data_IF_467296812636
#
_entry.id   IF_467296812636
#
_cell.length_a   1.000
_cell.length_b   1.000
_cell.length_c   1.000
_cell.angle_alpha   90.00
_cell.angle_beta   90.00
_cell.angle_gamma   90.00
#
_symmetry.space_group_name_H-M   'P 1'
#
loop_
_entity.id
_entity.type
_entity.pdbx_description
1 polymer ?
#
# COMPACT_ATOMS: atom_id res chain seq x y z
N UNK A 1 2.29 4.76 0.67
CA UNK A 1 2.11 3.68 1.99
C UNK A 1 2.90 2.64 1.47
N UNK A 2 1.69 1.33 1.24
CA UNK A 2 2.46 0.23 0.86
C UNK A 2 3.77 0.10 0.02
N UNK A 3 3.47 0.57 -1.05
CA UNK A 3 4.09 0.34 -1.99
C UNK A 3 5.25 0.96 -2.30
N UNK A 4 5.55 2.53 -1.76
CA UNK A 4 6.50 3.08 -1.61
C UNK A 4 7.45 2.78 -0.29
N UNK A 5 6.43 2.46 0.32
CA UNK A 5 7.37 2.45 2.14
C UNK A 5 7.14 1.02 2.97
N UNK A 6 6.30 -0.18 1.80
CA UNK A 6 6.70 -1.42 2.78
C UNK A 6 5.67 -1.47 4.17
N UNK A 7 4.88 -0.06 4.48
CA UNK A 7 3.77 -0.29 5.18
C UNK A 7 2.68 -0.90 4.89
N UNK A 8 1.49 -1.77 5.38
CA UNK A 8 0.91 -2.09 4.82
C UNK A 8 -0.35 -1.63 6.02
N UNK A 9 -1.53 -1.00 5.60
CA UNK A 9 -2.12 -0.29 7.03
C UNK A 9 -3.83 0.00 6.20
N UNK A 10 -4.96 0.22 6.85
CA UNK A 10 -5.77 0.39 6.20
C UNK A 10 -6.07 1.87 6.06
N UNK A 11 -7.61 2.11 5.86
CA UNK A 11 -8.23 3.33 5.26
C UNK A 11 -7.43 4.74 5.97
N UNK A 12 -8.08 4.28 7.38
CA UNK A 12 -7.93 5.64 8.25
C UNK A 12 -6.54 5.93 8.65
N UNK A 13 -5.55 4.94 8.25
CA UNK A 13 -4.10 4.72 8.58
C UNK A 13 -3.51 6.10 6.92
N UNK A 14 -4.51 5.73 6.30
CA UNK A 14 -3.84 6.34 5.11
C UNK A 14 -4.43 7.80 5.46
N UNK A 15 -5.50 8.38 5.80
CA UNK A 15 -6.20 9.34 5.76
C UNK A 15 -5.30 9.97 7.08
N UNK A 16 -4.75 9.81 8.36
CA UNK A 16 -3.66 10.63 9.16
C UNK A 16 -2.44 10.84 8.23
N UNK A 17 -1.91 9.47 8.24
CA UNK A 17 -0.60 10.48 6.78
C UNK A 17 -1.22 10.98 5.97
N UNK A 18 -1.84 11.09 5.22
CA UNK A 18 -2.12 12.21 3.98
C UNK A 18 -2.67 13.70 4.36
N UNK A 19 -3.46 13.73 5.80
CA UNK A 19 -3.65 14.90 6.53
C UNK A 19 -2.06 15.36 6.73
N UNK A 20 -1.43 14.80 7.44
CA UNK A 20 -0.03 15.02 7.61
C UNK A 20 0.87 15.41 7.01
N UNK A 21 0.76 14.70 6.00
CA UNK A 21 1.75 15.00 4.56
C UNK A 21 1.35 16.75 3.85
N UNK A 22 0.18 16.76 4.04
CA UNK A 22 -0.58 17.64 3.50
C UNK A 22 -0.03 18.90 4.68
N UNK A 23 -0.08 19.23 5.87
CA UNK A 23 0.67 19.52 6.58
C UNK A 23 2.43 19.78 7.02
N UNK A 24 2.67 19.40 6.53
CA UNK A 24 4.00 19.36 6.10
C UNK A 24 4.32 20.15 5.19
N UNK A 25 3.62 19.74 4.22
CA UNK A 25 4.17 21.13 3.04
C UNK A 25 4.16 22.36 3.45
N UNK A 26 3.46 22.57 4.34
CA UNK A 26 3.75 24.11 4.98
C UNK A 26 4.30 24.61 6.12
N UNK A 27 5.16 23.09 7.05
CA UNK A 27 6.16 23.35 7.83
C UNK A 27 7.28 23.64 7.72
N UNK A 28 7.51 24.77 8.92
CA UNK A 28 9.06 24.95 9.27
C UNK A 28 9.70 23.43 8.65
N UNK A 29 11.21 23.68 7.88
CA UNK A 29 11.88 22.95 7.99
C UNK A 29 12.55 22.31 9.35
N UNK A 30 12.74 21.17 9.01
CA UNK A 30 13.46 20.07 10.44
C UNK A 30 12.08 19.95 11.56
N UNK A 31 10.82 20.25 10.73
CA UNK A 31 9.81 19.86 11.65
C UNK A 31 9.39 18.60 11.51
N UNK A 32 8.83 18.02 12.84
CA UNK A 32 8.47 16.43 13.07
C UNK A 32 7.32 16.33 13.29
N UNK A 33 6.89 14.98 12.88
CA UNK A 33 5.13 14.67 12.87
C UNK A 33 5.32 13.16 13.05
N UNK A 34 3.96 13.39 13.79
CA UNK A 34 3.61 11.84 14.69
C UNK A 34 2.01 11.34 14.11
N UNK A 35 1.63 10.42 13.53
CA UNK A 35 0.76 9.90 12.50
C UNK A 35 0.34 8.74 13.66
N UNK A 36 -1.29 8.40 13.59
CA UNK A 36 -1.63 6.90 14.11
C UNK A 36 -1.72 5.80 12.83
N UNK A 37 -1.37 4.95 13.02
CA UNK A 37 -1.79 3.91 11.85
C UNK A 37 -2.68 2.92 12.94
N UNK A 38 -3.48 2.90 12.49
CA UNK A 38 -4.40 2.07 13.62
C UNK A 38 -4.54 0.62 13.92
N UNK A 39 -4.85 -0.14 12.26
CA UNK A 39 -4.65 -1.09 11.89
C UNK A 39 -4.03 -1.69 10.89
N UNK A 40 -3.71 -3.09 10.48
CA UNK A 40 -2.96 -3.21 9.44
C UNK A 40 -4.02 -3.46 7.82
N UNK A 41 -3.56 -3.30 7.17
CA UNK A 41 -3.90 -3.47 5.44
C UNK A 41 -5.03 -4.87 5.18
N UNK A 42 -4.62 -6.18 5.96
CA UNK A 42 -5.12 -7.31 5.54
C UNK A 42 -6.72 -7.27 6.07
N UNK A 43 -7.27 -6.72 6.49
CA UNK A 43 -8.57 -6.95 7.03
C UNK A 43 -9.82 -5.58 5.70
N UNK A 44 -8.67 -5.45 4.80
CA UNK A 44 -8.99 -4.66 3.56
C UNK A 44 -9.40 -4.70 2.57
N UNK A 45 -8.79 -5.94 2.45
CA UNK A 45 -8.71 -6.86 0.52
C UNK A 45 -10.01 -6.79 0.72
N UNK A 46 -11.23 -7.11 0.76
CA UNK A 46 -12.66 -6.91 0.30
C UNK A 46 -13.20 -5.71 0.40
N UNK A 47 -12.42 -4.69 0.11
CA UNK A 47 -13.08 -3.10 0.43
C UNK A 47 -12.45 -2.48 -0.78
N UNK A 48 -13.61 -1.17 -0.93
CA UNK A 48 -12.94 -0.50 -2.13
C UNK A 48 -11.58 -0.30 -2.21
N UNK A 49 -10.74 -0.53 -1.10
CA UNK A 49 -9.15 -0.26 -1.34
C UNK A 49 -8.82 -0.96 -2.25
N UNK A 50 -9.09 -2.31 -2.45
CA UNK A 50 -9.21 -3.00 -3.43
C UNK A 50 -9.86 -3.47 -5.03
N UNK A 51 -10.74 -2.74 -5.08
CA UNK A 51 -11.40 -2.62 -6.29
C UNK A 51 -11.11 -2.53 -7.60
N UNK A 52 -10.27 -1.58 -7.68
CA UNK A 52 -9.22 -1.80 -8.98
C UNK A 52 -8.19 -2.87 -9.20
N UNK A 53 -7.85 -3.49 -8.31
CA UNK A 53 -6.97 -4.58 -7.98
C UNK A 53 -7.96 -5.84 -8.21
N UNK A 54 -7.29 -6.81 -9.66
CA UNK A 54 -7.34 -8.38 -9.86
C UNK A 54 -7.49 -8.85 -9.03
N UNK A 55 -8.26 -9.64 -8.40
CA UNK A 55 -8.01 -11.58 -7.82
C UNK A 55 -6.57 -12.42 -8.34
N UNK A 56 -7.14 -12.28 -9.75
CA UNK A 56 -6.54 -13.45 -11.01
C UNK A 56 -5.04 -12.41 -11.26
N UNK A 57 -3.79 -13.30 -11.72
CA UNK A 57 -3.25 -12.62 -12.45
C UNK A 57 -3.57 -12.47 -13.57
N UNK A 58 -3.11 -11.36 -14.46
CA UNK A 58 -3.41 -10.77 -15.92
C UNK A 58 -3.08 -11.51 -16.60
N UNK A 59 -2.51 -11.65 -18.34
CA UNK A 59 -1.98 -12.70 -18.95
C UNK A 59 -0.23 -12.07 -18.92
N UNK A 60 -0.24 -10.82 -18.75
CA UNK A 60 1.12 -10.28 -18.74
C UNK A 60 1.92 -10.28 -17.40
N UNK A 61 1.27 -10.65 -15.52
CA UNK A 61 1.64 -11.14 -14.80
C UNK A 61 2.03 -12.50 -14.69
N UNK A 62 1.21 -13.38 -15.36
CA UNK A 62 1.01 -14.94 -16.08
C UNK A 62 2.75 -14.70 -17.12
N UNK A 63 3.02 -14.60 -17.78
CA UNK A 63 3.74 -13.92 -18.49
C UNK A 63 5.59 -13.93 -18.12
N UNK A 64 5.15 -12.87 -16.97
CA UNK A 64 6.33 -12.54 -16.06
C UNK A 64 6.53 -13.58 -15.14
N UNK A 65 5.67 -14.60 -14.62
CA UNK A 65 5.79 -15.54 -13.65
C UNK A 65 6.56 -16.83 -14.46
N UNK A 66 5.98 -16.95 -15.96
CA UNK A 66 6.69 -18.16 -16.45
C UNK A 66 7.60 -17.69 -17.04
N UNK A 67 8.38 -16.82 -17.04
CA UNK A 67 9.43 -16.67 -17.73
C UNK A 67 10.69 -16.86 -16.54
N UNK A 68 10.55 -17.26 -15.30
CA UNK A 68 11.03 -17.85 -13.86
C UNK A 68 10.64 -19.18 -13.46
N UNK A 69 11.32 -19.74 -14.21
CA UNK A 69 10.49 -21.20 -14.18
C UNK A 69 11.34 -22.45 -12.99
N UNK A 70 12.22 -21.74 -12.40
CA UNK A 70 12.94 -22.30 -11.20
C UNK A 70 12.49 -21.81 -9.58
N UNK A 71 11.22 -20.66 -9.89
CA UNK A 71 10.92 -20.64 -8.15
C UNK A 71 9.22 -20.58 -8.90
N UNK A 72 8.92 -21.77 -9.28
CA UNK A 72 7.08 -21.99 -9.23
C UNK A 72 7.25 -23.05 -8.27
N UNK A 73 6.82 -22.91 -7.16
CA UNK A 73 6.19 -23.68 -6.12
C UNK A 73 5.06 -24.51 -6.90
N UNK A 74 5.73 -25.84 -7.41
CA UNK A 74 4.80 -27.04 -7.81
C UNK A 74 3.71 -27.52 -6.91
#
# INVERSE_FOLDING_TARGET
>A
LAAEEGIFVGISAGATFAAAMRAAAEAAPGSVMLVMLPDTGERYLSTPLFEGIAEDMSEEEREIMRSTPGYQLG
#
